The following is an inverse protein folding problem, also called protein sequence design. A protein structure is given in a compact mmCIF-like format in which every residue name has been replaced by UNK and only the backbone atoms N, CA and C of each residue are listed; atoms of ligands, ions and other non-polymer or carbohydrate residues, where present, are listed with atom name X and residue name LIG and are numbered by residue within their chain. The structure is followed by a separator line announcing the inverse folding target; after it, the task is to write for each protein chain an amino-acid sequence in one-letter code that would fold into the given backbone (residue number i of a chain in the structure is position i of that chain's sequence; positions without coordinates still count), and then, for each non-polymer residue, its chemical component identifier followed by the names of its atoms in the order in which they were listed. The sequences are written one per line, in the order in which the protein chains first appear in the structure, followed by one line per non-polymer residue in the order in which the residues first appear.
data_IF_160551157277
#
_entry.id   IF_160551157277
#
_cell.length_a   1.000
_cell.length_b   1.000
_cell.length_c   1.000
_cell.angle_alpha   90.00
_cell.angle_beta   90.00
_cell.angle_gamma   90.00
#
_symmetry.space_group_name_H-M   'P 1'
#
loop_
_entity.id
_entity.type
_entity.pdbx_description
1 polymer ?
#
# COMPACT_ATOMS: atom_id res chain seq x y z
N UNK A 1 -4.39 2.93 -18.92
CA UNK A 1 -6.16 2.78 -18.36
C UNK A 1 -5.40 4.41 -17.53
N UNK A 2 -6.87 5.21 -17.20
CA UNK A 2 -6.52 6.14 -17.01
C UNK A 2 -6.03 5.72 -14.88
N UNK A 3 -5.32 6.74 -14.39
CA UNK A 3 -5.26 6.46 -12.78
C UNK A 3 -6.43 6.70 -11.93
N UNK A 4 -7.37 7.43 -12.39
CA UNK A 4 -8.53 6.68 -12.12
C UNK A 4 -9.09 5.39 -11.71
N UNK A 5 -8.92 5.03 -13.00
CA UNK A 5 -9.35 3.56 -13.25
C UNK A 5 -8.80 2.60 -12.78
N UNK A 6 -7.24 2.94 -12.77
CA UNK A 6 -6.57 1.86 -12.07
C UNK A 6 -6.75 1.80 -10.17
N UNK A 7 -7.11 3.54 -9.50
CA UNK A 7 -7.22 3.33 -8.66
C UNK A 7 -8.84 2.75 -7.93
N UNK A 8 -9.77 3.23 -9.11
CA UNK A 8 -11.22 2.34 -8.59
C UNK A 8 -11.32 1.09 -8.90
N UNK A 9 -10.14 0.43 -9.24
CA UNK A 9 -9.72 -1.30 -9.79
C UNK A 9 -9.20 -1.77 -8.64
N UNK A 10 -8.48 -1.01 -7.97
CA UNK A 10 -7.20 -1.50 -7.24
C UNK A 10 -8.52 -1.58 -5.86
N UNK A 11 -9.25 -0.28 -5.56
CA UNK A 11 -10.05 -0.16 -4.32
C UNK A 11 -11.18 -1.07 -4.76
N UNK A 12 -11.71 -1.96 -5.22
CA UNK A 12 -12.45 -2.21 -5.62
C UNK A 12 -12.23 -3.82 -4.93
N UNK A 13 -11.00 -4.63 -5.57
CA UNK A 13 -10.60 -5.56 -5.33
C UNK A 13 -9.74 -5.67 -3.67
N UNK A 14 -9.36 -4.89 -3.53
CA UNK A 14 -9.38 -4.79 -2.04
C UNK A 14 -10.29 -5.08 -1.28
N UNK A 15 -11.26 -4.37 -1.75
CA UNK A 15 -12.74 -4.03 -1.04
C UNK A 15 -13.65 -6.03 -0.88
N UNK A 16 -12.85 -5.93 -1.71
CA UNK A 16 -14.02 -7.87 -2.18
C UNK A 16 -12.99 -8.98 -1.45
N UNK A 17 -11.98 -8.39 -0.77
CA UNK A 17 -10.89 -9.46 -0.40
C UNK A 17 -9.72 -10.18 -1.40
N UNK A 18 -10.25 -9.84 -2.44
CA UNK A 18 -9.42 -10.25 -4.01
C UNK A 18 -7.81 -9.58 -3.52
N UNK A 19 -7.41 -10.04 -2.33
CA UNK A 19 -5.76 -9.41 -2.31
C UNK A 19 -5.12 -10.58 -1.35
N UNK A 20 -3.90 -10.33 -2.00
CA UNK A 20 -3.09 -11.37 -1.28
C UNK A 20 -1.26 -10.91 -0.73
N UNK A 21 -0.36 -11.21 -0.15
CA UNK A 21 0.63 -10.72 -0.10
C UNK A 21 2.06 -11.98 -0.20
N UNK A 22 1.67 -12.77 -0.88
CA UNK A 22 2.42 -13.88 -0.68
C UNK A 22 3.83 -13.78 -1.67
N UNK A 23 4.85 -14.18 -0.68
CA UNK A 23 6.19 -14.22 -1.19
C UNK A 23 6.38 -14.71 -1.80
N UNK A 24 6.78 -14.43 -3.00
CA UNK A 24 7.71 -15.72 -3.88
C UNK A 24 9.42 -15.05 -4.23
N UNK A 25 10.56 -15.53 -4.45
CA UNK A 25 11.53 -15.24 -4.93
C UNK A 25 11.50 -14.29 -6.19
N UNK A 26 10.74 -14.62 -6.74
CA UNK A 26 10.16 -13.50 -8.53
C UNK A 26 9.58 -12.58 -7.91
N UNK A 27 8.91 -12.52 -7.05
CA UNK A 27 7.73 -11.69 -6.28
C UNK A 27 8.31 -11.37 -4.83
N UNK A 28 9.22 -10.94 -4.77
CA UNK A 28 9.65 -10.29 -3.16
C UNK A 28 8.36 -9.28 -2.52
N UNK A 29 8.20 -9.37 -1.59
CA UNK A 29 7.21 -9.05 -0.35
C UNK A 29 7.66 -8.42 0.62
N UNK A 30 7.80 -7.23 0.93
CA UNK A 30 7.99 -6.72 2.29
C UNK A 30 6.85 -6.18 3.14
N UNK A 31 5.77 -6.86 3.60
CA UNK A 31 4.68 -6.37 4.16
C UNK A 31 4.77 -6.33 5.78
N UNK A 32 4.80 -5.61 6.47
CA UNK A 32 5.37 -5.46 7.65
C UNK A 32 4.22 -4.45 8.61
N UNK A 33 2.87 -4.35 8.21
CA UNK A 33 2.14 -4.30 9.13
C UNK A 33 2.57 -3.79 10.64
N UNK A 34 2.64 -5.38 10.85
CA UNK A 34 2.89 -4.96 12.48
C UNK A 34 3.91 -4.24 13.18
N UNK A 35 4.79 -3.75 12.37
CA UNK A 35 5.75 -2.69 12.41
C UNK A 35 5.68 -1.47 12.35
N UNK A 36 4.56 -1.05 12.16
CA UNK A 36 3.73 0.27 11.83
C UNK A 36 2.67 0.76 12.71
N UNK A 37 3.01 1.81 13.46
CA UNK A 37 2.33 2.01 14.64
C UNK A 37 1.00 2.65 13.94
N UNK A 38 -0.36 2.66 14.78
CA UNK A 38 -1.34 2.76 13.88
C UNK A 38 -1.70 4.20 15.42
N UNK A 39 -1.61 5.41 14.37
CA UNK A 39 -2.06 7.10 15.01
C UNK A 39 -3.40 6.73 16.19
N UNK A 40 -3.75 6.30 15.27
CA UNK A 40 -5.60 6.51 15.28
C UNK A 40 -6.22 5.10 16.66
N UNK A 41 -5.61 4.24 16.84
CA UNK A 41 -5.38 2.81 17.37
C UNK A 41 -5.31 3.65 18.73
N UNK A 42 -5.29 2.42 19.96
CA UNK A 42 -4.65 2.84 21.60
C UNK A 42 -3.23 2.75 21.82
N UNK A 43 -2.58 3.32 22.35
CA UNK A 43 -1.37 4.21 22.68
C UNK A 43 -0.65 2.20 22.66
N UNK A 44 0.41 2.05 22.06
CA UNK A 44 1.58 1.65 21.36
C UNK A 44 0.57 0.88 20.12
N UNK A 45 -0.75 0.69 19.85
CA UNK A 45 -1.10 -0.21 18.61
C UNK A 45 -0.41 -0.42 17.50
N UNK A 46 -0.47 -1.26 16.77
CA UNK A 46 0.16 -1.51 15.52
C UNK A 46 -0.39 -2.37 14.84
N UNK A 47 -0.49 -1.48 13.43
CA UNK A 47 -1.21 -2.21 12.59
C UNK A 47 -1.60 -3.93 12.13
N UNK A 48 -2.48 -4.58 12.16
CA UNK A 48 -2.87 -5.76 11.73
C UNK A 48 -2.86 -5.72 10.48
N UNK A 49 -2.80 -7.01 9.78
CA UNK A 49 -3.09 -7.33 8.56
C UNK A 49 -4.55 -6.64 7.95
N UNK A 50 -5.40 -6.94 7.95
CA UNK A 50 -6.45 -6.59 7.98
C UNK A 50 -6.57 -5.05 8.50
N UNK A 51 -6.12 -4.47 9.27
CA UNK A 51 -6.16 -2.73 9.45
C UNK A 51 -5.57 -2.13 7.99
N UNK A 52 -4.34 -2.91 7.97
CA UNK A 52 -3.43 -2.33 6.80
C UNK A 52 -4.36 -1.99 5.15
N UNK A 53 -4.90 -3.33 4.85
CA UNK A 53 -5.81 -3.29 4.09
C UNK A 53 -7.02 -2.36 4.21
N UNK A 54 -7.91 -2.24 5.41
CA UNK A 54 -8.65 -1.44 5.22
C UNK A 54 -8.48 0.13 5.01
N UNK A 55 -7.51 0.51 5.97
CA UNK A 55 -6.27 1.83 5.43
C UNK A 55 -6.15 2.01 3.91
N UNK A 56 -5.88 0.92 3.20
CA UNK A 56 -5.31 0.98 1.70
C UNK A 56 -6.49 1.52 0.84
N UNK A 57 -7.80 1.10 1.31
CA UNK A 57 -8.92 0.83 0.47
C UNK A 57 -9.49 2.17 0.74
N UNK A 58 -9.69 3.00 1.91
CA UNK A 58 -9.88 3.97 2.42
C UNK A 58 -9.06 4.88 1.64
N UNK A 59 -8.09 5.06 1.77
CA UNK A 59 -7.09 6.27 1.15
C UNK A 59 -7.03 6.01 -0.75
N UNK A 60 -7.03 5.09 -0.96
CA UNK A 60 -7.84 4.72 -2.52
C UNK A 60 -9.48 5.15 -2.91
N UNK A 61 -10.19 4.76 -1.95
CA UNK A 61 -11.53 5.53 -2.60
C UNK A 61 -11.25 7.35 -1.67
N UNK A 62 -10.81 7.64 -1.18
CA UNK A 62 -10.44 9.13 -0.84
C UNK A 62 -9.35 9.80 -1.78
N UNK A 63 -9.08 9.81 -3.02
CA UNK A 63 -8.45 9.76 -4.09
C UNK A 63 -7.44 10.21 -3.37
N UNK A 64 -6.51 9.53 -2.44
CA UNK A 64 -5.00 9.49 -2.14
C UNK A 64 -4.31 9.23 -3.58
N UNK A 65 -3.05 9.99 -3.37
CA UNK A 65 -2.24 10.03 -4.37
C UNK A 65 -1.54 8.64 -4.56
N UNK A 66 -1.32 8.12 -6.48
CA UNK A 66 -1.20 6.89 -6.69
C UNK A 66 0.09 6.91 -7.55
N UNK A 67 1.51 6.46 -6.93
CA UNK A 67 2.26 6.66 -8.37
C UNK A 67 2.64 5.40 -9.54
N UNK A 68 2.36 5.12 -10.43
CA UNK A 68 2.79 4.07 -11.00
C UNK A 68 4.24 4.07 -11.41
N UNK A 69 4.68 2.71 -11.18
CA UNK A 69 6.45 2.23 -11.30
C UNK A 69 6.52 0.92 -12.26
N UNK A 70 7.43 0.96 -12.53
CA UNK A 70 7.98 -0.27 -13.44
C UNK A 70 8.12 -0.86 -12.15
N UNK A 71 8.29 -2.45 -11.71
CA UNK A 71 8.88 -3.45 -10.55
C UNK A 71 9.85 -3.82 -11.19
N UNK A 72 10.95 -3.78 -10.48
CA UNK A 72 12.06 -4.14 -10.68
C UNK A 72 12.01 -6.12 -10.73
N UNK A 73 11.49 -6.73 -9.90
CA UNK A 73 10.50 -8.16 -9.99
C UNK A 73 9.29 -8.39 -9.96
N UNK A 74 8.43 -9.12 -10.72
CA UNK A 74 9.04 -8.97 -12.31
C UNK A 74 8.80 -7.96 -12.99
N UNK A 75 10.58 -8.12 -13.80
CA UNK A 75 10.57 -6.90 -15.00
C UNK A 75 9.43 -7.14 -15.64
N UNK A 76 9.28 -5.50 -16.51
CA UNK A 76 7.69 -5.04 -17.12
C UNK A 76 6.42 -5.17 -16.57
N UNK A 77 6.55 -5.52 -15.41
CA UNK A 77 5.40 -5.64 -14.57
C UNK A 77 4.67 -4.11 -13.68
N UNK A 78 4.04 -3.53 -14.18
CA UNK A 78 3.23 -2.36 -12.88
C UNK A 78 3.61 -2.75 -11.36
N UNK A 79 3.81 -1.80 -10.91
CA UNK A 79 3.39 -1.39 -9.34
C UNK A 79 2.88 -0.14 -8.96
N UNK A 80 2.23 0.03 -7.66
CA UNK A 80 1.72 1.42 -8.08
C UNK A 80 1.51 1.37 -6.10
N UNK A 81 2.29 2.61 -6.09
CA UNK A 81 2.55 3.26 -4.80
C UNK A 81 2.01 4.82 -4.08
N UNK A 82 1.58 4.24 -2.65
CA UNK A 82 1.30 5.31 -2.27
C UNK A 82 2.22 5.95 -1.04
N UNK A 83 2.60 6.92 -0.58
CA UNK A 83 3.08 7.38 0.63
C UNK A 83 1.89 7.94 1.57
N UNK A 84 1.34 7.47 2.34
CA UNK A 84 0.31 7.96 3.61
C UNK A 84 0.57 8.38 4.52
N UNK A 85 0.48 9.78 4.88
CA UNK A 85 0.82 10.75 6.40
C UNK A 85 -0.54 10.38 7.16
N UNK A 86 -0.08 9.68 7.85
CA UNK A 86 -0.94 9.51 9.49
C UNK A 86 -0.36 10.25 10.67
N UNK A 87 -0.21 11.67 10.30
CA UNK A 87 0.37 12.16 11.70
C UNK A 87 1.36 11.48 12.60
N UNK A 88 2.46 10.24 12.17
CA UNK A 88 3.63 9.87 12.81
C UNK A 88 4.76 10.70 12.31
N UNK A 89 5.97 10.62 12.14
CA UNK A 89 7.02 10.78 12.76
C UNK A 89 8.08 10.72 10.96
N UNK A 90 7.09 9.80 10.41
CA UNK A 90 7.41 9.18 8.82
C UNK A 90 6.07 8.56 8.80
N UNK A 91 6.11 8.95 6.94
CA UNK A 91 5.13 8.26 6.19
C UNK A 91 4.78 6.38 5.77
N UNK A 92 3.60 5.98 5.62
CA UNK A 92 3.72 4.86 5.39
C UNK A 92 4.18 4.88 4.02
N UNK A 93 4.96 4.04 3.48
CA UNK A 93 5.35 3.59 2.08
C UNK A 93 4.52 2.04 2.25
N UNK A 94 3.34 2.48 0.63
CA UNK A 94 2.50 1.48 0.59
C UNK A 94 2.83 1.33 -1.06
N UNK A 95 3.22 -0.30 -1.65
CA UNK A 95 3.02 -0.96 -3.19
C UNK A 95 2.19 -1.98 -3.36
N UNK A 96 1.76 -1.65 -4.11
CA UNK A 96 0.66 -2.83 -4.77
C UNK A 96 1.15 -3.19 -6.10
N UNK A 97 0.38 -4.63 -6.36
CA UNK A 97 0.44 -4.60 -7.76
C UNK A 97 -1.19 -5.21 -8.34
N UNK A 98 -1.38 -5.29 -9.40
CA UNK A 98 -2.30 -5.81 -10.68
C UNK A 98 -1.91 -7.45 -10.93
N UNK A 99 -2.75 -8.61 -10.59
CA UNK A 99 -2.28 -9.52 -10.92
C UNK A 99 -3.34 -10.51 -11.31
N UNK A 100 -3.82 -11.20 -11.87
CA UNK A 100 -5.19 -11.84 -12.69
C UNK A 100 -5.85 -11.90 -11.81
N UNK A 101 -6.68 -10.66 -11.67
CA UNK A 101 -7.92 -10.48 -10.89
C UNK A 101 -8.04 -10.09 -9.35
N UNK A 102 -6.76 -9.73 -9.00
CA UNK A 102 -6.60 -9.73 -7.35
C UNK A 102 -5.15 -8.39 -7.32
N UNK A 103 -5.08 -7.99 -6.04
CA UNK A 103 -4.61 -6.68 -5.57
C UNK A 103 -3.31 -7.30 -5.03
N UNK A 104 -2.27 -7.75 -5.48
CA UNK A 104 -0.94 -7.82 -4.69
C UNK A 104 -0.07 -7.51 -3.88
N UNK A 105 -0.21 -7.42 -2.31
CA UNK A 105 0.49 -6.39 -1.38
C UNK A 105 1.98 -6.56 -1.53
N UNK A 106 3.08 -5.94 -2.21
CA UNK A 106 4.40 -5.32 -2.38
C UNK A 106 4.84 -5.38 -0.98
N UNK A 107 4.37 -4.03 -0.27
CA UNK A 107 5.58 -3.58 0.39
C UNK A 107 3.97 -2.73 1.23
N UNK A 108 4.77 -2.83 2.71
CA UNK A 108 3.89 -1.94 3.66
C UNK A 108 5.00 -1.83 5.37
N UNK A 109 5.48 -0.71 5.06
CA UNK A 109 6.03 -0.24 6.19
C UNK A 109 6.58 1.14 5.88
N UNK A 110 6.78 1.93 7.25
CA UNK A 110 7.87 3.45 7.22
C UNK A 110 8.41 3.71 6.48
N UNK A 111 8.08 4.46 5.39
CA UNK A 111 9.32 5.31 3.78
C UNK A 111 10.45 5.60 5.09
N UNK A 112 11.71 5.13 3.98
CA UNK A 112 12.99 5.14 4.57
C UNK A 112 12.99 7.02 4.19
N UNK A 113 12.15 7.73 3.96
CA UNK A 113 11.72 9.39 3.76
C UNK A 113 11.91 9.76 4.75
N UNK A 114 11.97 10.72 5.54
CA UNK A 114 11.74 11.43 6.53
C UNK A 114 10.31 12.29 5.73
N UNK A 115 9.40 13.09 6.94
CA UNK A 115 8.23 13.57 6.08
C UNK A 115 8.74 15.02 5.01
N UNK A 116 8.25 15.28 4.26
CA UNK A 116 8.47 16.15 3.24
C UNK A 116 7.92 17.51 4.44
N UNK A 117 8.97 18.36 4.49
CA UNK A 117 8.27 19.45 5.19
C UNK A 117 7.55 20.27 3.86
N UNK A 118 6.19 20.29 4.43
CA UNK A 118 5.37 21.78 3.38
C UNK A 118 6.38 22.78 4.13
N UNK A 119 6.77 23.75 2.72
CA UNK A 119 7.00 25.11 2.53
C UNK A 119 6.09 25.99 3.27
#
# INVERSE_FOLDING_TARGET
MSEDAIRHQLATLVARGSRTKAFTTERPTDWRPRQVRNPHGVIDEFFTDTGAWELITDRLKAGHPLEEVELHKPPGRKGYVMEIDLDADRPIYVKLELGSGQVIGRSFHYSERPKRQKP
#
